data_IF_380179428223
#
_entry.id   IF_380179428223
#
_cell.length_a   1.000
_cell.length_b   1.000
_cell.length_c   1.000
_cell.angle_alpha   90.00
_cell.angle_beta   90.00
_cell.angle_gamma   90.00
#
_symmetry.space_group_name_H-M   'P 1'
#
loop_
_entity.id
_entity.type
_entity.pdbx_description
1 polymer ?
#
# COMPACT_ATOMS: atom_id res chain seq x y z
N UNK A 1 -35.65 -14.82 -49.19
CA UNK A 1 -35.08 -14.16 -48.41
C UNK A 1 -33.90 -14.90 -47.39
N UNK A 2 -32.57 -13.99 -47.21
CA UNK A 2 -31.43 -14.31 -46.84
C UNK A 2 -31.36 -13.69 -45.61
N UNK A 3 -31.62 -14.43 -44.39
CA UNK A 3 -31.58 -13.55 -42.93
C UNK A 3 -30.34 -13.67 -42.36
N UNK A 4 -29.58 -12.12 -43.07
CA UNK A 4 -28.01 -12.37 -42.18
C UNK A 4 -28.36 -12.17 -40.92
N UNK A 5 -27.48 -12.92 -40.01
CA UNK A 5 -27.50 -13.23 -38.45
C UNK A 5 -25.98 -12.21 -38.36
N UNK A 6 -26.36 -11.29 -37.67
CA UNK A 6 -25.14 -10.03 -37.57
C UNK A 6 -24.70 -10.67 -36.33
N UNK A 7 -23.84 -11.24 -35.84
CA UNK A 7 -23.40 -11.96 -34.75
C UNK A 7 -22.53 -10.24 -34.44
N UNK A 8 -23.47 -9.97 -33.57
CA UNK A 8 -22.36 -8.61 -32.55
C UNK A 8 -20.74 -9.25 -31.60
N UNK A 9 -20.00 -9.51 -31.67
CA UNK A 9 -19.28 -9.76 -31.15
C UNK A 9 -18.72 -8.90 -29.96
N UNK A 10 -19.54 -8.82 -28.71
CA UNK A 10 -19.53 -8.44 -27.43
C UNK A 10 -17.82 -8.96 -27.09
N UNK A 11 -16.69 -7.90 -27.33
CA UNK A 11 -15.72 -7.60 -26.77
C UNK A 11 -15.87 -7.25 -25.20
N UNK A 12 -15.63 -8.41 -24.42
CA UNK A 12 -15.86 -8.14 -22.73
C UNK A 12 -14.34 -6.95 -23.40
N UNK A 13 -14.28 -6.48 -22.94
CA UNK A 13 -12.54 -6.45 -22.22
C UNK A 13 -12.43 -6.53 -20.58
N UNK A 14 -12.11 -7.92 -20.42
CA UNK A 14 -11.65 -8.26 -19.33
C UNK A 14 -10.12 -7.23 -19.10
N UNK A 15 -9.87 -5.98 -19.21
CA UNK A 15 -9.18 -5.08 -18.70
C UNK A 15 -8.20 -5.59 -17.05
N UNK A 16 -7.45 -5.87 -17.16
CA UNK A 16 -6.20 -6.30 -15.82
C UNK A 16 -6.48 -4.71 -15.32
N UNK A 17 -7.35 -4.29 -14.68
CA UNK A 17 -7.40 -3.33 -13.72
C UNK A 17 -6.54 -3.46 -12.31
N UNK A 18 -5.33 -2.68 -12.74
CA UNK A 18 -4.66 -2.76 -11.44
C UNK A 18 -5.55 -2.56 -10.25
N UNK A 19 -5.99 -3.23 -9.43
CA UNK A 19 -6.93 -2.83 -8.40
C UNK A 19 -5.89 -1.74 -7.47
N UNK A 20 -6.44 -0.59 -7.72
CA UNK A 20 -6.35 0.43 -6.08
C UNK A 20 -6.07 -0.23 -4.94
N UNK A 21 -4.96 0.29 -4.41
CA UNK A 21 -4.35 0.19 -3.61
C UNK A 21 -5.83 0.37 -1.91
N UNK A 22 -6.22 -0.69 -1.06
CA UNK A 22 -7.17 -0.12 -0.24
C UNK A 22 -6.65 0.16 1.34
N UNK A 23 -7.25 1.24 1.06
CA UNK A 23 -7.00 2.48 2.18
C UNK A 23 -7.10 1.91 3.70
N UNK A 24 -8.30 1.39 3.47
CA UNK A 24 -9.17 0.90 4.74
C UNK A 24 -8.55 -0.49 5.22
N UNK A 25 -8.42 -1.05 4.41
CA UNK A 25 -6.51 -2.47 4.75
C UNK A 25 -5.69 -1.86 5.19
N UNK A 26 -5.31 -0.92 4.54
CA UNK A 26 -3.98 -0.23 4.99
C UNK A 26 -4.11 0.22 6.56
N UNK A 27 -5.31 0.98 6.46
CA UNK A 27 -5.72 1.05 8.30
C UNK A 27 -5.42 0.31 9.48
N UNK A 28 -6.50 -0.79 8.49
CA UNK A 28 -6.05 -1.83 9.81
C UNK A 28 -4.86 -2.48 10.07
N UNK A 29 -4.27 -2.42 8.93
CA UNK A 29 -2.24 -3.10 9.73
C UNK A 29 -1.76 -1.77 9.60
N UNK A 30 -1.74 -0.66 9.85
CA UNK A 30 -1.60 0.00 10.75
C UNK A 30 -1.09 0.46 12.04
N UNK A 31 -1.56 -0.74 12.88
CA UNK A 31 -1.85 -0.63 13.74
C UNK A 31 -0.61 -1.68 14.66
N UNK A 32 0.11 -1.87 14.14
CA UNK A 32 1.53 -2.72 13.79
C UNK A 32 2.61 -1.10 13.99
N UNK A 33 2.39 -0.21 13.24
CA UNK A 33 3.14 1.05 12.59
C UNK A 33 3.19 2.10 14.07
N UNK A 34 1.90 1.99 13.95
CA UNK A 34 1.43 3.30 15.27
C UNK A 34 1.62 3.45 16.59
N UNK A 35 2.56 2.36 16.97
CA UNK A 35 3.16 2.22 17.97
C UNK A 35 4.08 3.33 18.42
N UNK A 36 4.85 3.58 17.34
CA UNK A 36 6.08 4.07 16.89
C UNK A 36 5.61 5.08 16.21
N UNK A 37 5.17 5.24 14.87
CA UNK A 37 4.56 6.35 14.14
C UNK A 37 3.45 7.33 14.60
N UNK A 38 2.82 6.78 15.45
CA UNK A 38 1.89 7.27 16.04
C UNK A 38 0.32 6.81 15.63
N UNK A 39 -0.73 6.87 16.05
CA UNK A 39 -2.25 6.79 15.83
C UNK A 39 -2.40 7.47 14.57
N UNK A 40 -2.16 8.62 14.22
CA UNK A 40 -2.85 9.52 12.95
C UNK A 40 -1.60 9.57 11.58
N UNK A 41 -0.59 9.07 12.05
CA UNK A 41 0.82 9.10 11.19
C UNK A 41 1.80 9.60 11.97
N UNK A 42 1.55 11.05 13.19
CA UNK A 42 2.33 11.93 13.27
C UNK A 42 2.99 11.24 14.49
N UNK A 43 4.62 11.14 14.56
CA UNK A 43 5.38 10.62 15.90
C UNK A 43 5.47 11.75 16.47
N UNK A 44 5.46 11.13 17.72
CA UNK A 44 5.70 12.22 19.22
C UNK A 44 6.96 12.07 19.06
N UNK A 45 8.23 11.35 18.94
CA UNK A 45 9.45 11.07 18.87
C UNK A 45 10.19 11.26 17.96
N UNK A 46 11.37 12.49 18.20
CA UNK A 46 12.20 12.82 17.28
C UNK A 46 13.31 12.02 16.19
N UNK A 47 13.16 10.38 17.15
CA UNK A 47 14.16 9.46 16.25
C UNK A 47 13.21 8.81 15.38
N UNK A 48 11.74 9.01 15.51
CA UNK A 48 11.06 8.25 14.51
C UNK A 48 10.27 9.19 13.74
N UNK A 49 10.21 8.85 11.97
CA UNK A 49 9.60 10.05 11.45
C UNK A 49 8.24 9.95 11.41
N UNK A 50 7.29 11.34 10.93
CA UNK A 50 5.86 11.02 10.73
C UNK A 50 5.98 10.36 8.92
N UNK A 51 4.38 9.38 9.16
CA UNK A 51 4.13 9.19 7.71
C UNK A 51 3.42 9.76 7.16
N UNK A 52 2.13 10.07 8.18
CA UNK A 52 1.12 11.31 7.52
C UNK A 52 1.28 11.90 6.19
N UNK A 53 0.81 12.29 5.00
CA UNK A 53 1.18 12.44 3.88
C UNK A 53 2.18 12.64 3.36
N UNK A 54 3.05 11.15 3.86
CA UNK A 54 4.28 11.19 3.01
C UNK A 54 3.96 10.62 1.71
N UNK A 55 4.76 10.77 0.58
CA UNK A 55 4.72 9.90 -0.89
C UNK A 55 4.33 8.88 -0.66
N UNK A 56 3.01 8.35 -1.71
CA UNK A 56 2.99 6.76 -1.70
C UNK A 56 4.10 5.88 -2.49
N UNK A 57 4.51 6.34 -3.51
CA UNK A 57 5.74 5.26 -3.89
C UNK A 57 6.55 5.42 -3.10
N UNK A 58 7.00 6.77 -2.29
CA UNK A 58 8.06 6.97 -1.66
C UNK A 58 8.28 5.55 -0.33
N UNK A 59 6.95 5.36 0.22
CA UNK A 59 6.70 4.35 0.97
C UNK A 59 6.72 3.33 0.69
N UNK A 60 6.24 2.90 -0.24
CA UNK A 60 6.14 1.33 -1.02
C UNK A 60 7.67 1.03 -1.34
N UNK A 61 8.56 2.12 -1.68
CA UNK A 61 9.79 1.40 -1.83
C UNK A 61 10.66 1.55 -0.63
N UNK A 62 10.39 2.30 0.68
CA UNK A 62 10.88 2.13 1.91
C UNK A 62 10.67 1.11 2.69
N UNK A 63 9.75 0.58 2.82
CA UNK A 63 9.13 -0.43 3.36
C UNK A 63 9.34 -1.68 2.87
N UNK A 64 9.73 -1.75 1.70
CA UNK A 64 9.94 -2.90 0.74
C UNK A 64 11.52 -3.13 0.68
N UNK A 65 12.26 -1.70 0.95
CA UNK A 65 13.89 -1.92 1.29
C UNK A 65 14.17 -2.08 2.76
N UNK A 66 13.72 -2.15 3.94
CA UNK A 66 13.46 -2.56 4.85
C UNK A 66 13.38 -4.04 5.06
N UNK A 67 12.20 -4.82 4.52
CA UNK A 67 11.66 -6.53 4.25
C UNK A 67 12.95 -6.31 3.55
N UNK A 68 13.53 -6.39 2.67
CA UNK A 68 14.88 -6.80 1.91
C UNK A 68 16.03 -7.06 2.32
N UNK A 69 15.88 -5.98 3.82
CA UNK A 69 17.81 -5.69 3.86
C UNK A 69 18.52 -4.23 3.13
N UNK A 70 17.89 -4.04 2.10
CA UNK A 70 18.31 -2.81 1.36
C UNK A 70 18.44 -1.76 2.39
N UNK A 71 17.63 -1.43 2.97
CA UNK A 71 17.86 -0.63 4.59
C UNK A 71 17.50 -1.31 5.73
N UNK A 72 18.22 -1.06 6.48
CA UNK A 72 18.93 -1.55 7.47
C UNK A 72 18.34 -0.91 8.83
N UNK A 73 17.46 -1.51 9.67
CA UNK A 73 17.17 -0.85 10.92
C UNK A 73 16.56 -1.89 11.56
N UNK A 74 16.91 -2.19 13.17
CA UNK A 74 16.74 -3.41 13.92
C UNK A 74 15.30 -3.08 14.56
N UNK A 75 14.60 -2.05 14.27
CA UNK A 75 13.35 -1.66 14.85
C UNK A 75 12.43 -2.04 13.61
N UNK A 76 12.81 -1.76 12.56
CA UNK A 76 11.93 -1.96 11.57
C UNK A 76 12.13 -3.32 10.79
N UNK A 77 12.85 -3.55 10.75
CA UNK A 77 12.83 -5.39 10.21
C UNK A 77 11.95 -6.45 10.39
N UNK A 78 11.80 -6.30 11.83
CA UNK A 78 10.62 -7.38 12.16
C UNK A 78 9.19 -6.80 12.23
N UNK A 79 8.95 -5.50 12.43
CA UNK A 79 7.83 -4.87 11.84
C UNK A 79 7.07 -5.35 10.61
N UNK A 80 8.06 -5.29 9.36
CA UNK A 80 7.67 -5.28 8.20
C UNK A 80 7.76 -6.44 7.38
N UNK A 81 8.46 -7.48 8.06
CA UNK A 81 9.31 -8.61 7.74
C UNK A 81 7.87 -9.43 7.30
N UNK A 82 6.32 -10.12 7.63
CA UNK A 82 5.45 -10.68 7.93
C UNK A 82 4.42 -10.03 6.28
N UNK A 83 4.78 -8.34 6.17
CA UNK A 83 4.21 -8.14 5.09
C UNK A 83 3.73 -8.37 3.61
N UNK A 84 3.02 -8.72 3.57
CA UNK A 84 2.92 -9.20 1.59
C UNK A 84 3.39 -7.47 1.16
N UNK A 85 3.97 -8.09 -0.27
CA UNK A 85 3.74 -6.52 -1.33
C UNK A 85 2.24 -6.09 -1.23
N UNK A 86 0.75 -6.44 -1.11
CA UNK A 86 -0.23 -5.88 -0.99
C UNK A 86 -0.55 -4.90 0.22
N UNK A 87 0.46 -5.49 1.37
CA UNK A 87 -0.05 -5.30 2.33
C UNK A 87 0.97 -3.59 2.91
N UNK A 88 1.78 -4.01 1.99
CA UNK A 88 2.92 -2.80 1.99
C UNK A 88 1.73 -1.89 1.25
N UNK A 89 1.22 -1.74 0.09
CA UNK A 89 0.72 -1.19 -0.82
C UNK A 89 -0.72 -0.03 -0.15
N UNK A 90 -1.22 -1.06 0.38
CA UNK A 90 -2.68 -0.67 1.18
C UNK A 90 -2.13 0.14 2.35
N UNK A 91 -0.78 0.13 3.23
CA UNK A 91 -0.14 0.96 3.99
C UNK A 91 0.44 1.94 3.43
N UNK A 92 1.24 1.85 2.49
CA UNK A 92 1.51 3.37 1.66
C UNK A 92 0.27 4.24 1.40
N UNK A 93 -0.74 3.75 0.66
CA UNK A 93 -2.07 4.40 0.36
C UNK A 93 -2.46 5.15 1.63
N UNK A 94 -2.66 4.70 2.77
CA UNK A 94 -3.27 4.77 3.60
C UNK A 94 -2.47 5.99 4.91
N UNK A 95 -1.08 5.89 4.32
CA UNK A 95 -0.27 6.93 5.12
C UNK A 95 -0.20 8.42 4.42
N UNK A 96 -0.03 7.81 3.09
CA UNK A 96 0.18 8.41 1.63
C UNK A 96 -1.39 9.54 2.05
N UNK A 97 -2.65 9.31 2.42
CA UNK A 97 -3.46 10.45 2.35
C UNK A 97 -3.68 10.63 3.79
N UNK A 98 -3.04 10.37 4.70
CA UNK A 98 -3.17 11.25 5.97
C UNK A 98 -3.17 12.60 5.80
N UNK A 99 -3.36 13.11 6.21
CA UNK A 99 -3.03 14.28 6.13
C UNK A 99 -2.95 15.54 7.69
#
# INVERSE_FOLDING_TARGET
MKRTITTTLLLLNLGLSAQAADVEAGKAKSALCAACHGPAGISNNPLWPNLAGQKEAYLVKQIKAFKNGERKDPSMAPMVATLSDEDIENLAAYYANLK
#
